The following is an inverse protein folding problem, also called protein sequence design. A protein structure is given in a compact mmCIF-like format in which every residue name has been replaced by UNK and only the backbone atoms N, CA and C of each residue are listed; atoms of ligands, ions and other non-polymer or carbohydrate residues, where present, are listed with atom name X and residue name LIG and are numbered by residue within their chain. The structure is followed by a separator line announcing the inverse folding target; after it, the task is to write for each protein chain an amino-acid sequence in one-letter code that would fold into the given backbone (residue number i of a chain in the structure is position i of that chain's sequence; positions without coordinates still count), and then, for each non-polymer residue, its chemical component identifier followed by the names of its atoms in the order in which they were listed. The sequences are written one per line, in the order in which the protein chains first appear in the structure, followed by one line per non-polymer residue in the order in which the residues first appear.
data_IF_296778044806
#
_entry.id   IF_296778044806
#
_cell.length_a   1.000
_cell.length_b   1.000
_cell.length_c   1.000
_cell.angle_alpha   90.00
_cell.angle_beta   90.00
_cell.angle_gamma   90.00
#
_symmetry.space_group_name_H-M   'P 1'
#
loop_
_entity.id
_entity.type
_entity.pdbx_description
1 polymer ?
#
# COMPACT_ATOMS: atom_id res chain seq x y z
N UNK A 1 10.38 -3.61 -8.90
CA UNK A 1 9.23 -3.99 -7.93
C UNK A 1 7.89 -4.71 -7.69
N UNK A 2 7.67 -5.41 -6.03
CA UNK A 2 6.53 -5.85 -5.89
C UNK A 2 5.36 -4.94 -6.30
N UNK A 3 4.04 -5.86 -6.61
CA UNK A 3 2.55 -5.32 -6.66
C UNK A 3 2.28 -5.95 -5.77
N UNK A 4 1.09 -5.54 -5.08
CA UNK A 4 0.17 -6.17 -4.36
C UNK A 4 -0.56 -6.69 -4.62
N UNK A 5 -1.49 -8.18 -4.65
CA UNK A 5 -2.06 -8.72 -5.28
C UNK A 5 -3.31 -8.26 -4.97
N UNK A 6 -4.43 -8.26 -5.81
CA UNK A 6 -5.46 -7.74 -6.35
C UNK A 6 -6.59 -7.96 -5.42
N UNK A 7 -6.57 -9.38 -5.05
CA UNK A 7 -7.77 -9.76 -4.12
C UNK A 7 -7.54 -9.14 -2.44
N UNK A 8 -6.36 -8.81 -2.30
CA UNK A 8 -5.75 -8.19 -1.02
C UNK A 8 -6.09 -6.65 -1.53
N UNK A 9 -5.99 -6.02 -2.40
CA UNK A 9 -6.50 -4.81 -2.99
C UNK A 9 -7.88 -4.54 -2.53
N UNK A 10 -8.62 -5.26 -3.10
CA UNK A 10 -9.75 -5.09 -2.86
C UNK A 10 -10.57 -5.09 -1.42
N UNK A 11 -9.71 -5.75 -0.90
CA UNK A 11 -10.08 -6.11 1.03
C UNK A 11 -9.48 -4.80 1.41
N UNK A 12 -8.43 -4.50 1.41
CA UNK A 12 -7.85 -2.83 1.83
C UNK A 12 -8.73 -1.49 1.60
N UNK A 13 -9.66 -1.62 0.53
CA UNK A 13 -9.97 -0.64 -0.11
C UNK A 13 -11.48 -0.54 1.01
N UNK A 14 -12.12 -1.96 0.78
CA UNK A 14 -13.03 -1.80 1.84
C UNK A 14 -12.86 -2.01 3.34
N UNK A 15 -11.65 -2.16 3.45
CA UNK A 15 -11.23 -1.56 5.16
C UNK A 15 -10.65 -0.20 5.72
N UNK A 16 -10.40 0.26 4.83
CA UNK A 16 -10.24 1.68 4.41
C UNK A 16 -11.32 2.85 4.49
N UNK A 17 -12.33 1.97 4.08
CA UNK A 17 -13.85 2.59 3.68
C UNK A 17 -14.44 2.33 4.87
N UNK A 18 -14.47 1.62 5.33
CA UNK A 18 -15.04 1.32 6.65
C UNK A 18 -14.18 1.41 8.38
N UNK A 19 -13.30 1.70 8.26
CA UNK A 19 -12.10 2.23 9.49
C UNK A 19 -11.12 3.06 9.05
N UNK A 20 -11.55 4.41 9.80
CA UNK A 20 -10.67 5.48 9.51
C UNK A 20 -9.08 5.31 10.30
N UNK A 21 -9.18 4.14 11.15
CA UNK A 21 -8.02 3.78 11.70
C UNK A 21 -6.78 3.25 10.61
N UNK A 22 -7.26 2.26 10.27
CA UNK A 22 -6.75 1.36 8.59
C UNK A 22 -6.47 2.73 7.62
N UNK A 23 -7.45 3.86 7.21
CA UNK A 23 -6.99 4.56 6.08
C UNK A 23 -5.72 5.14 6.73
N UNK A 24 -5.89 5.96 7.75
CA UNK A 24 -5.04 6.67 8.31
C UNK A 24 -3.33 6.21 8.13
N UNK A 25 -3.55 4.91 8.65
CA UNK A 25 -2.33 4.09 8.51
C UNK A 25 -1.86 3.92 7.29
N UNK A 26 -2.80 3.29 6.12
CA UNK A 26 -2.19 2.63 5.12
C UNK A 26 -2.39 4.10 4.17
N UNK A 27 -3.24 4.56 4.06
CA UNK A 27 -2.87 5.83 2.95
C UNK A 27 -1.72 6.33 2.71
N UNK A 28 -1.20 7.06 3.98
CA UNK A 28 0.02 7.75 3.64
C UNK A 28 1.26 7.13 2.89
N UNK A 29 1.31 5.63 3.03
CA UNK A 29 2.25 4.73 2.54
C UNK A 29 2.32 4.05 1.14
N UNK A 30 0.67 4.52 0.89
CA UNK A 30 0.62 3.65 -0.97
C UNK A 30 1.45 4.70 -1.24
N UNK A 31 2.20 3.83 -2.68
CA UNK A 31 2.51 3.76 -3.70
C UNK A 31 1.55 3.81 -4.62
N UNK A 32 1.39 4.42 -5.89
CA UNK A 32 1.01 4.15 -6.98
C UNK A 32 1.90 3.00 -7.74
N UNK A 33 3.00 2.98 -7.57
CA UNK A 33 4.31 1.83 -7.96
C UNK A 33 3.62 0.39 -7.34
N UNK A 34 2.78 0.12 -6.66
CA UNK A 34 2.38 -0.85 -5.67
C UNK A 34 1.00 -1.41 -6.30
N UNK A 35 0.47 -1.00 -7.71
CA UNK A 35 -1.06 -1.02 -7.88
C UNK A 35 -0.48 -1.73 -9.17
N UNK A 36 -1.16 -2.69 -9.93
CA UNK A 36 -0.92 -3.23 -10.66
C UNK A 36 -1.57 -3.00 -12.01
N UNK A 37 -2.51 -2.10 -12.21
CA UNK A 37 -3.25 -1.88 -12.81
C UNK A 37 -3.72 -0.53 -12.94
N UNK A 38 -4.60 0.47 -14.10
CA UNK A 38 -5.20 1.67 -14.14
C UNK A 38 -6.30 1.98 -13.15
N UNK A 39 -7.28 0.87 -13.30
CA UNK A 39 -8.50 0.55 -12.25
C UNK A 39 -8.22 0.84 -10.79
N UNK A 40 -7.20 0.20 -10.35
CA UNK A 40 -6.73 0.41 -8.74
C UNK A 40 -6.37 1.55 -8.78
N UNK A 41 -5.45 2.45 -9.96
CA UNK A 41 -5.05 3.40 -9.49
C UNK A 41 -5.64 4.56 -9.16
N UNK A 42 -7.05 4.84 -10.49
CA UNK A 42 -7.71 5.43 -9.94
C UNK A 42 -8.71 5.27 -8.76
N UNK A 43 -9.03 3.98 -7.88
CA UNK A 43 -9.46 4.09 -6.57
C UNK A 43 -8.73 4.56 -5.85
N UNK A 44 -7.77 3.94 -5.41
CA UNK A 44 -7.44 4.75 -4.65
C UNK A 44 -6.42 5.99 -5.03
N UNK A 45 -6.31 6.45 -5.80
CA UNK A 45 -5.82 7.95 -6.42
C UNK A 45 -6.74 9.16 -5.54
N UNK A 46 -8.40 8.09 -5.53
CA UNK A 46 -9.63 8.77 -5.02
C UNK A 46 -9.59 9.20 -3.81
N UNK A 47 -8.94 7.58 -3.13
CA UNK A 47 -9.06 7.54 -1.68
C UNK A 47 -7.88 8.20 -1.26
N UNK A 48 -6.82 8.18 -1.60
CA UNK A 48 -5.59 9.46 -1.08
C UNK A 48 -6.03 10.46 -1.23
N UNK A 49 -6.92 11.16 -2.31
CA UNK A 49 -6.96 13.00 -2.10
C UNK A 49 -8.06 13.28 -1.29
N UNK A 50 -8.91 12.20 -1.19
CA UNK A 50 -10.61 12.33 -0.27
C UNK A 50 -9.90 12.64 1.16
N UNK A 51 -9.02 11.66 1.85
CA UNK A 51 -8.26 11.32 2.98
C UNK A 51 -7.59 12.72 3.48
N UNK A 52 -6.79 13.08 1.96
CA UNK A 52 -5.56 14.42 2.28
C UNK A 52 -6.63 15.86 2.96
N UNK A 53 -8.19 15.73 2.30
CA UNK A 53 -8.62 16.77 2.13
C UNK A 53 -10.00 16.64 3.46
N UNK A 54 -9.82 15.30 3.88
CA UNK A 54 -10.94 15.42 5.20
C UNK A 54 -10.54 14.59 6.40
N UNK A 55 -9.70 13.97 5.89
CA UNK A 55 -8.91 13.05 7.33
C UNK A 55 -9.85 12.25 7.76
N UNK A 56 -10.75 11.50 7.02
CA UNK A 56 -12.20 10.39 7.36
C UNK A 56 -11.84 9.52 5.66
N UNK A 57 -12.05 8.24 5.83
CA UNK A 57 -12.84 7.79 4.81
C UNK A 57 -13.77 8.22 3.91
N UNK A 58 -13.95 8.16 2.62
CA UNK A 58 -15.06 8.38 2.32
C UNK A 58 -16.63 7.45 2.13
N UNK A 59 -17.45 7.45 2.26
CA UNK A 59 -18.69 6.50 1.63
C UNK A 59 -17.97 5.42 0.44
N UNK A 60 -18.55 4.13 0.43
CA UNK A 60 -18.17 3.82 -1.25
C UNK A 60 -19.21 4.01 -1.61
N UNK A 61 -20.67 5.04 -1.68
CA UNK A 61 -21.41 5.95 -2.41
C UNK A 61 -20.72 6.84 -2.89
N UNK A 62 -20.16 7.68 -2.46
CA UNK A 62 -19.15 8.62 -2.96
C UNK A 62 -18.26 7.93 -3.67
N UNK A 63 -17.56 7.15 -3.18
CA UNK A 63 -16.48 5.93 -4.38
C UNK A 63 -17.02 6.31 -5.79
N UNK A 64 -18.08 5.61 -5.62
CA UNK A 64 -18.72 5.26 -7.01
C UNK A 64 -19.25 5.92 -7.55
N UNK A 65 -19.28 7.51 -7.26
CA UNK A 65 -20.38 8.51 -7.63
C UNK A 65 -18.84 9.30 -8.53
N UNK A 66 -17.74 9.66 -7.91
CA UNK A 66 -16.26 9.80 -8.31
C UNK A 66 -15.22 9.22 -9.02
N UNK A 67 -15.55 7.93 -8.94
CA UNK A 67 -14.99 7.02 -9.57
C UNK A 67 -15.52 6.03 -11.09
N UNK A 68 -16.01 6.60 -12.34
CA UNK A 68 -16.75 6.39 -13.18
C UNK A 68 -16.44 5.69 -14.19
N UNK A 69 -15.23 5.27 -14.37
CA UNK A 69 -14.60 4.59 -15.60
C UNK A 69 -15.28 3.42 -15.79
N UNK A 70 -15.31 2.85 -16.42
CA UNK A 70 -16.15 1.15 -16.57
C UNK A 70 -15.74 0.36 -15.70
N UNK A 71 -14.26 -0.17 -16.36
CA UNK A 71 -13.51 -1.00 -15.50
C UNK A 71 -13.11 -1.13 -14.31
N UNK A 72 -13.34 0.05 -13.51
CA UNK A 72 -13.45 0.74 -12.16
C UNK A 72 -14.60 -0.09 -11.53
N UNK A 73 -15.93 0.28 -12.30
CA UNK A 73 -16.71 0.19 -11.77
C UNK A 73 -17.29 -1.53 -11.20
N UNK A 74 -16.21 -1.85 -11.97
CA UNK A 74 -16.70 -3.51 -11.68
C UNK A 74 -15.96 -4.20 -10.90
N UNK A 75 -14.97 -2.97 -10.84
CA UNK A 75 -13.95 -3.49 -9.24
C UNK A 75 -14.92 -3.01 -7.39
N UNK A 76 -15.58 -1.80 -8.02
CA UNK A 76 -16.06 -0.88 -6.99
C UNK A 76 -16.80 -2.44 -6.68
N UNK A 77 -17.44 -2.93 -7.37
CA UNK A 77 -18.79 -3.80 -6.76
C UNK A 77 -18.65 -5.06 -6.34
N UNK A 78 -16.92 -5.38 -6.87
CA UNK A 78 -16.43 -6.89 -5.64
C UNK A 78 -15.83 -6.22 -4.33
N UNK A 79 -15.81 -4.83 -4.22
CA UNK A 79 -15.26 -3.76 -2.94
C UNK A 79 -16.21 -3.75 -2.08
N UNK A 80 -17.81 -3.78 -2.82
CA UNK A 80 -19.42 -3.82 -2.28
C UNK A 80 -18.97 -5.02 -1.25
N UNK A 81 -18.88 -6.10 -1.92
CA UNK A 81 -19.41 -7.71 -1.79
C UNK A 81 -18.45 -8.65 -0.86
N UNK A 82 -16.93 -7.77 -0.94
CA UNK A 82 -16.19 -8.42 -0.22
C UNK A 82 -16.33 -8.73 1.42
N UNK A 83 -16.33 -9.49 2.10
CA UNK A 83 -16.13 -9.73 3.51
C UNK A 83 -14.53 -9.08 4.19
N UNK A 84 -14.57 -8.60 5.17
CA UNK A 84 -13.41 -8.45 5.95
C UNK A 84 -13.35 -8.82 6.77
N UNK A 85 -12.44 -10.14 6.58
CA UNK A 85 -12.65 -11.41 8.06
C UNK A 85 -11.37 -10.96 8.64
N UNK A 86 -10.52 -10.27 8.36
CA UNK A 86 -9.21 -10.06 9.04
C UNK A 86 -9.32 -8.66 9.75
N UNK A 87 -8.60 -8.88 11.03
CA UNK A 87 -8.44 -7.71 12.26
C UNK A 87 -7.99 -6.72 11.98
N UNK A 88 -7.89 -5.35 11.87
CA UNK A 88 -7.45 -4.27 11.35
C UNK A 88 -5.66 -4.24 11.83
N UNK A 89 -6.13 -5.29 12.56
CA UNK A 89 -4.23 -5.71 12.62
C UNK A 89 -3.80 -6.31 11.27
N UNK A 90 -3.70 -7.52 11.40
CA UNK A 90 -3.47 -8.17 10.08
C UNK A 90 -3.30 -7.43 8.91
N UNK A 91 -4.75 -6.60 8.36
CA UNK A 91 -4.58 -5.78 7.58
C UNK A 91 -3.54 -4.47 7.33
N UNK A 92 -3.16 -4.31 8.25
CA UNK A 92 -2.08 -3.59 8.44
C UNK A 92 -0.86 -4.28 8.38
N UNK A 93 -0.64 -5.43 9.36
CA UNK A 93 0.88 -6.67 9.14
C UNK A 93 0.84 -6.90 7.50
N UNK A 94 -0.52 -7.49 6.89
CA UNK A 94 0.52 -7.74 5.59
C UNK A 94 0.43 -6.53 4.52
N UNK A 95 0.13 -5.22 4.83
CA UNK A 95 0.41 -4.09 3.83
C UNK A 95 1.83 -4.00 4.17
N UNK A 96 1.95 -3.42 5.86
CA UNK A 96 3.64 -3.59 5.65
C UNK A 96 4.66 -4.58 5.30
N UNK A 97 3.96 -5.88 5.33
CA UNK A 97 4.96 -7.19 4.62
C UNK A 97 5.37 -6.80 2.62
N UNK A 98 3.80 -6.00 2.32
CA UNK A 98 4.34 -5.78 1.01
C UNK A 98 5.53 -4.35 1.04
N UNK A 99 5.00 -3.27 1.56
CA UNK A 99 5.94 -2.20 1.51
C UNK A 99 7.68 -2.83 1.93
N UNK A 100 7.62 -3.73 2.69
CA UNK A 100 9.20 -4.04 2.97
C UNK A 100 9.72 -5.29 1.70
N UNK A 101 8.64 -5.90 1.32
CA UNK A 101 8.86 -6.11 -0.13
C UNK A 101 9.44 -5.41 -1.11
N UNK A 102 8.80 -4.29 -1.44
CA UNK A 102 9.08 -3.82 -2.30
C UNK A 102 10.35 -2.79 -1.90
N UNK A 103 10.80 -2.75 -1.12
CA UNK A 103 11.94 -1.84 -0.23
C UNK A 103 13.06 -2.42 -0.77
N UNK A 104 12.71 -3.90 -0.18
CA UNK A 104 13.99 -5.18 -0.86
C UNK A 104 14.17 -5.13 -2.30
N UNK A 105 13.07 -5.21 -2.95
CA UNK A 105 12.83 -5.42 -4.29
C UNK A 105 14.36 -4.20 -4.78
N UNK A 106 13.84 -2.70 -4.49
CA UNK A 106 14.81 -1.44 -4.79
C UNK A 106 16.10 -1.75 -3.98
N UNK A 107 16.33 -2.01 -3.48
CA UNK A 107 17.50 -2.26 -2.49
C UNK A 107 18.20 -2.87 -2.96
N UNK A 108 17.74 -4.65 -3.92
CA UNK A 108 18.62 -5.62 -4.85
C UNK A 108 18.68 -4.58 -6.06
N UNK A 109 18.22 -4.05 -6.63
CA UNK A 109 18.15 -3.36 -7.88
C UNK A 109 19.09 -2.37 -7.71
N UNK A 110 19.47 -1.30 -6.39
CA UNK A 110 20.63 -0.70 -6.15
C UNK A 110 21.64 -0.87 -5.88
N UNK A 111 21.71 -2.27 -5.45
CA UNK A 111 23.15 -2.64 -5.41
C UNK A 111 23.35 -3.60 -6.52
N UNK A 112 22.58 -4.45 -7.10
CA UNK A 112 23.17 -4.70 -8.53
C UNK A 112 23.90 -3.83 -9.27
N UNK A 113 23.08 -2.40 -9.58
CA UNK A 113 23.57 -1.25 -10.18
C UNK A 113 25.16 -0.94 -9.51
N UNK A 114 24.98 -1.36 -8.80
CA UNK A 114 26.35 -0.50 -8.03
C UNK A 114 27.59 -1.31 -8.53
N UNK A 115 27.37 -2.74 -8.09
CA UNK A 115 28.11 -4.14 -8.67
C UNK A 115 28.54 -3.91 -10.19
N UNK A 116 27.15 -3.60 -11.16
CA UNK A 116 27.39 -3.72 -12.09
C UNK A 116 28.78 -2.66 -12.30
N UNK A 117 28.73 -1.44 -12.00
CA UNK A 117 30.23 -0.43 -12.20
C UNK A 117 31.33 -0.36 -11.47
N UNK A 118 31.43 -1.82 -11.35
CA UNK A 118 32.50 -1.86 -10.10
C UNK A 118 32.98 -1.19 -8.91
N UNK A 119 31.27 -1.32 -8.03
CA UNK A 119 31.26 0.03 -6.70
C UNK A 119 30.96 -1.59 -5.67
N UNK A 120 32.05 -2.24 -5.65
CA UNK A 120 31.19 -3.71 -4.91
C UNK A 120 31.55 -3.18 -3.36
N UNK A 121 32.14 -2.65 -2.71
CA UNK A 121 32.26 -2.35 -1.44
C UNK A 121 30.73 -1.38 -1.11
N UNK A 122 30.90 -0.96 -1.89
CA UNK A 122 29.68 0.39 -1.66
C UNK A 122 28.55 -0.27 -1.81
N UNK A 123 28.25 -0.96 -2.55
CA UNK A 123 27.11 -1.83 -2.42
C UNK A 123 27.17 -2.78 -1.42
N UNK A 124 27.77 -3.36 -1.35
CA UNK A 124 27.81 -4.45 0.08
C UNK A 124 27.09 -3.78 1.49
N UNK A 125 28.08 -2.13 1.53
CA UNK A 125 27.89 -1.25 2.69
C UNK A 125 26.07 -0.82 2.35
N UNK A 126 26.01 -0.67 1.34
CA UNK A 126 24.33 -0.30 0.84
C UNK A 126 23.36 -1.29 1.21
N UNK A 127 23.45 -2.61 1.27
CA UNK A 127 22.87 -3.71 1.66
C UNK A 127 22.77 -3.88 3.24
N UNK A 128 24.10 -3.50 3.73
CA UNK A 128 23.61 -3.71 5.17
C UNK A 128 22.74 -2.77 5.87
N UNK A 129 23.39 -1.46 5.32
CA UNK A 129 22.74 -0.21 6.49
C UNK A 129 21.27 -0.13 5.83
N UNK A 130 20.72 -0.35 4.76
CA UNK A 130 19.33 -0.40 3.92
C UNK A 130 18.86 -1.77 4.76
N UNK A 131 18.87 -2.99 4.90
CA UNK A 131 18.78 -3.69 5.39
C UNK A 131 18.30 -3.65 6.53
N UNK A 132 18.90 -3.30 7.25
CA UNK A 132 18.56 -2.94 8.31
C UNK A 132 17.29 -2.09 9.13
N UNK A 133 17.36 -0.48 7.74
CA UNK A 133 16.49 -0.19 8.49
C UNK A 133 14.71 -0.18 7.57
N UNK A 134 15.07 -1.68 6.71
CA UNK A 134 13.99 -1.92 6.12
C UNK A 134 13.28 -2.99 7.19
N UNK A 135 14.24 -3.57 7.89
CA UNK A 135 13.77 -4.86 8.69
C UNK A 135 12.68 -4.09 10.20
N UNK A 136 13.53 -2.56 10.49
CA UNK A 136 13.46 -1.95 11.68
C UNK A 136 11.92 -1.13 11.78
N UNK A 137 11.45 -1.20 9.92
CA UNK A 137 9.97 -0.24 9.66
C UNK A 137 9.26 -1.08 10.14
N UNK A 138 7.90 -0.40 10.77
CA UNK A 138 6.89 -0.70 11.53
C UNK A 138 5.74 0.26 11.45
N UNK A 139 4.49 -0.42 10.84
CA UNK A 139 3.32 0.95 10.40
C UNK A 139 2.84 1.03 12.21
N UNK A 140 3.03 -0.40 12.88
CA UNK A 140 1.91 -0.43 14.47
C UNK A 140 2.17 0.10 15.21
N UNK A 141 3.62 0.91 15.13
CA UNK A 141 4.11 1.91 16.22
C UNK A 141 3.33 3.14 16.43
N UNK A 142 2.47 3.11 14.88
CA UNK A 142 1.56 4.63 14.72
C UNK A 142 0.25 4.46 14.72
N UNK A 143 -0.35 3.26 14.87
CA UNK A 143 -1.63 2.64 15.11
C UNK A 143 -2.20 2.89 17.30
N UNK A 144 -1.06 2.19 17.71
CA UNK A 144 -1.49 1.57 19.03
C UNK A 144 -0.57 2.83 20.15
N UNK A 145 -1.40 3.37 20.91
CA UNK A 145 -1.86 4.26 21.71
C UNK A 145 -1.53 2.92 22.79
N UNK A 146 -0.60 2.69 23.68
CA UNK A 146 -0.31 1.86 24.29
C UNK A 146 -0.67 2.50 25.96
#
# INVERSE_FOLDING_TARGET
MAQIKEDFLIELAKACLVSGEVMDVVIPHLQYSFLPNEPYKHIYKYLIDYHAANKKPPTLGMLAQNVTQKDTLAIIGKIREVNVYDSKQQIIETFETYIRTSQFFDLHAEAAELFNKGKQEEAIKTLADKSKEINEFSLKTKMLPK
#
